data_IF_367374527072
#
_entry.id   IF_367374527072
#
_cell.length_a   1.000
_cell.length_b   1.000
_cell.length_c   1.000
_cell.angle_alpha   90.00
_cell.angle_beta   90.00
_cell.angle_gamma   90.00
#
_symmetry.space_group_name_H-M   'P 1'
#
loop_
_entity.id
_entity.type
_entity.pdbx_description
1 polymer ?
#
# COMPACT_ATOMS: atom_id res chain seq x y z
N UNK A 1 -21.53 4.61 -2.97
CA UNK A 1 -20.67 4.49 -1.64
C UNK A 1 -20.40 5.52 -0.91
N UNK A 2 -20.25 5.90 0.50
CA UNK A 2 -19.13 6.43 1.01
C UNK A 2 -18.19 6.15 1.41
N UNK A 3 -17.00 6.90 1.10
CA UNK A 3 -15.44 5.94 1.87
C UNK A 3 -14.96 7.24 2.67
N UNK A 4 -15.14 6.51 3.96
CA UNK A 4 -14.20 7.57 5.14
C UNK A 4 -12.91 6.69 5.45
N UNK A 5 -12.07 7.60 5.22
CA UNK A 5 -10.23 6.86 5.30
C UNK A 5 -9.87 6.57 6.50
N UNK A 6 -10.22 7.29 7.82
CA UNK A 6 -10.03 6.80 8.84
C UNK A 6 -10.83 5.69 9.56
N UNK A 7 -11.81 5.49 8.97
CA UNK A 7 -12.89 4.13 9.86
C UNK A 7 -12.70 2.71 9.57
N UNK A 8 -12.18 1.89 10.44
CA UNK A 8 -11.93 0.63 10.53
C UNK A 8 -12.82 -0.38 9.85
N UNK A 9 -12.91 -0.33 8.88
CA UNK A 9 -14.12 -1.47 7.97
C UNK A 9 -13.76 -3.02 8.23
N UNK A 10 -13.17 -3.04 8.69
CA UNK A 10 -12.62 -4.65 9.87
C UNK A 10 -13.63 -5.07 10.80
N UNK A 11 -14.35 -3.76 11.67
CA UNK A 11 -15.09 -3.90 12.69
C UNK A 11 -16.61 -3.89 12.36
N UNK A 12 -16.64 -3.60 11.11
CA UNK A 12 -18.27 -3.44 10.38
C UNK A 12 -18.35 -5.36 9.95
N UNK A 13 -19.64 -5.21 9.53
CA UNK A 13 -20.22 -7.09 8.79
C UNK A 13 -19.26 -7.07 7.77
N UNK A 14 -18.36 -8.53 7.93
CA UNK A 14 -17.53 -8.23 6.60
C UNK A 14 -18.42 -9.37 5.57
N UNK A 15 -19.87 -9.83 6.17
CA UNK A 15 -20.79 -10.57 4.93
C UNK A 15 -21.08 -9.84 4.19
N UNK A 16 -21.15 -8.44 4.10
CA UNK A 16 -21.55 -7.46 3.24
C UNK A 16 -20.32 -7.03 2.50
N UNK A 17 -20.63 -7.44 1.16
CA UNK A 17 -19.48 -6.89 0.44
C UNK A 17 -18.96 -5.49 -0.10
N UNK A 18 -20.44 -4.34 0.41
CA UNK A 18 -19.77 -3.41 0.51
C UNK A 18 -18.81 -3.09 1.51
N UNK A 19 -18.53 -3.81 2.82
CA UNK A 19 -17.61 -3.39 3.58
C UNK A 19 -16.32 -4.28 3.39
N UNK A 20 -16.23 -5.29 2.88
CA UNK A 20 -15.04 -5.95 2.02
C UNK A 20 -14.14 -4.99 0.75
N UNK A 21 -15.35 -4.30 0.13
CA UNK A 21 -14.94 -3.41 -1.12
C UNK A 21 -13.81 -1.95 -0.04
N UNK A 22 -14.71 -1.63 0.68
CA UNK A 22 -14.81 -0.51 1.66
C UNK A 22 -12.87 -0.38 2.41
N UNK A 23 -12.75 -1.82 2.41
CA UNK A 23 -11.91 -2.69 3.42
C UNK A 23 -10.34 -2.16 2.46
N UNK A 24 -10.77 -2.88 1.25
CA UNK A 24 -9.65 -3.18 0.55
C UNK A 24 -9.38 -2.00 -0.30
N UNK A 25 -10.27 -1.18 -0.51
CA UNK A 25 -10.00 0.01 -0.85
C UNK A 25 -8.87 0.52 0.04
N UNK A 26 -9.52 0.85 1.43
CA UNK A 26 -8.45 1.52 2.58
C UNK A 26 -7.34 0.90 2.78
N UNK A 27 -7.06 -0.63 2.43
CA UNK A 27 -5.60 -1.14 2.36
C UNK A 27 -4.80 -0.53 0.63
N UNK A 28 -5.36 -0.62 0.19
CA UNK A 28 -5.05 0.23 -1.37
C UNK A 28 -4.40 1.38 -0.91
N UNK A 29 -5.14 2.46 0.01
CA UNK A 29 -4.31 3.75 -0.12
C UNK A 29 -3.42 3.90 1.28
N UNK A 30 -3.16 2.46 2.01
CA UNK A 30 -2.42 2.29 3.00
C UNK A 30 -1.11 1.94 1.95
N UNK A 31 -1.15 0.95 0.73
CA UNK A 31 0.08 0.56 0.06
C UNK A 31 0.62 1.83 -0.53
N UNK A 32 -0.37 2.34 -1.03
CA UNK A 32 0.53 3.44 -2.08
C UNK A 32 0.91 4.81 -0.75
N UNK A 33 0.25 5.03 0.82
CA UNK A 33 1.02 5.91 1.44
C UNK A 33 2.49 4.96 1.37
N UNK A 34 2.90 3.87 2.10
CA UNK A 34 3.71 3.41 2.62
C UNK A 34 4.46 3.09 1.38
N UNK A 35 3.91 3.41 0.08
CA UNK A 35 5.56 3.05 -1.62
C UNK A 35 5.64 4.38 -1.99
N UNK A 36 5.12 5.71 -1.04
CA UNK A 36 5.27 6.99 -1.54
C UNK A 36 6.02 7.56 -0.42
N UNK A 37 6.67 6.80 0.57
CA UNK A 37 7.58 6.64 1.53
C UNK A 37 9.01 6.24 1.28
N UNK A 38 9.48 7.26 2.34
CA UNK A 38 11.02 7.23 2.54
C UNK A 38 11.23 5.60 2.25
N UNK A 39 12.70 4.75 2.16
CA UNK A 39 13.02 3.59 2.14
C UNK A 39 12.92 3.12 3.74
N UNK A 40 13.50 3.97 4.49
CA UNK A 40 13.62 3.45 6.19
C UNK A 40 12.10 3.55 7.06
N UNK A 41 11.16 4.06 5.91
CA UNK A 41 10.01 4.08 6.43
C UNK A 41 9.01 2.88 5.95
N UNK A 42 9.26 2.20 4.90
CA UNK A 42 9.06 1.49 4.11
C UNK A 42 9.43 -0.45 4.70
N UNK A 43 10.92 -0.25 4.83
CA UNK A 43 11.61 -1.22 5.31
C UNK A 43 10.69 -1.60 6.99
N UNK A 44 10.70 -0.57 7.55
CA UNK A 44 10.26 -0.51 9.40
C UNK A 44 9.00 -1.07 8.67
N UNK A 45 8.02 -0.51 7.83
CA UNK A 45 6.58 -1.11 7.78
C UNK A 45 5.91 -2.17 7.78
N UNK A 46 6.93 -2.69 6.16
CA UNK A 46 7.06 -3.81 5.48
C UNK A 46 7.84 -5.34 5.93
N UNK A 47 9.03 -5.25 6.48
CA UNK A 47 9.89 -5.41 6.88
C UNK A 47 11.25 -6.06 5.77
N UNK A 48 12.46 -5.67 6.74
CA UNK A 48 13.86 -6.10 5.92
C UNK A 48 14.09 -6.99 5.39
N UNK A 49 14.11 -6.81 3.99
CA UNK A 49 14.62 -7.97 2.92
C UNK A 49 13.55 -8.14 2.44
N UNK A 50 12.33 -7.96 2.01
CA UNK A 50 11.50 -8.27 1.05
C UNK A 50 10.08 -6.88 0.63
N UNK A 51 10.87 -5.98 1.17
CA UNK A 51 9.88 -4.77 1.57
C UNK A 51 9.85 -4.04 -0.31
N UNK A 52 10.41 -4.11 -1.47
CA UNK A 52 9.99 -3.96 -2.80
C UNK A 52 8.93 -4.99 -3.04
N UNK A 53 9.52 -6.29 -2.96
CA UNK A 53 8.42 -7.38 -3.24
C UNK A 53 7.18 -7.15 -2.74
N UNK A 54 7.13 -7.22 -1.15
CA UNK A 54 5.70 -7.13 -1.06
C UNK A 54 4.95 -5.91 -0.81
N UNK A 55 5.56 -4.59 -1.11
CA UNK A 55 4.75 -3.65 -1.07
C UNK A 55 4.27 -3.34 -3.04
N UNK A 56 5.09 -4.43 -3.97
CA UNK A 56 4.25 -4.56 -5.38
C UNK A 56 3.33 -5.77 -5.30
N UNK A 57 3.45 -7.13 -4.39
CA UNK A 57 2.07 -7.72 -3.85
C UNK A 57 0.96 -7.26 -3.46
N UNK A 58 0.91 -6.54 -2.55
CA UNK A 58 0.60 -6.19 -1.86
C UNK A 58 -0.58 -4.75 -2.88
N UNK A 59 -0.03 -4.17 -3.50
CA UNK A 59 -0.52 -3.18 -4.40
C UNK A 59 -1.31 -4.00 -5.70
N UNK A 60 -1.18 -5.45 -6.20
CA UNK A 60 -1.34 -6.13 -6.84
C UNK A 60 -2.72 -6.58 -6.21
N UNK A 61 -3.17 -7.54 -5.55
CA UNK A 61 -3.42 -7.83 -4.42
C UNK A 61 -4.88 -6.72 -4.33
N UNK A 62 -4.48 -5.18 -3.91
CA UNK A 62 -5.64 -5.09 -3.50
C UNK A 62 -6.06 -4.03 -4.59
N UNK A 63 -5.10 -3.69 -5.71
CA UNK A 63 -5.25 -2.93 -6.78
C UNK A 63 -6.04 -3.76 -7.99
N UNK A 64 -5.00 -4.71 -8.60
CA UNK A 64 -5.51 -5.36 -9.74
C UNK A 64 -6.42 -6.18 -9.49
N UNK A 65 -6.92 -7.19 -8.80
CA UNK A 65 -7.79 -7.90 -8.16
C UNK A 65 -9.04 -7.13 -8.45
N UNK A 66 -8.80 -6.29 -7.64
CA UNK A 66 -10.71 -5.34 -7.39
C UNK A 66 -10.87 -3.62 -8.05
N UNK A 67 -10.30 -3.25 -8.98
CA UNK A 67 -10.20 -2.17 -9.51
C UNK A 67 -11.63 -2.08 -10.18
N UNK A 68 -12.04 -2.99 -10.72
CA UNK A 68 -13.45 -2.94 -11.43
C UNK A 68 -14.94 -2.39 -10.46
N UNK A 69 -14.27 -3.13 -8.89
CA UNK A 69 -15.43 -2.38 -7.88
C UNK A 69 -15.11 -1.30 -7.34
N UNK A 70 -14.04 -0.91 -7.55
CA UNK A 70 -13.60 0.73 -7.15
C UNK A 70 -14.33 1.57 -8.54
N UNK A 71 -14.03 1.35 -9.70
CA UNK A 71 -14.66 2.29 -10.56
C UNK A 71 -16.08 2.12 -10.02
N UNK A 72 -16.85 0.83 -10.36
CA UNK A 72 -18.30 0.70 -10.31
C UNK A 72 -19.10 1.45 -9.32
N UNK A 73 -18.39 1.11 -7.90
CA UNK A 73 -19.39 1.63 -6.49
C UNK A 73 -18.27 3.55 -6.84
N UNK A 74 -17.72 4.28 -7.62
CA UNK A 74 -17.09 5.72 -7.77
C UNK A 74 -16.01 6.03 -6.60
N UNK A 75 -15.49 4.80 -6.24
CA UNK A 75 -14.12 4.80 -5.26
C UNK A 75 -13.26 5.46 -5.97
N UNK A 76 -12.50 4.96 -7.38
CA UNK A 76 -11.62 5.37 -8.11
C UNK A 76 -12.16 6.39 -9.34
N UNK A 77 -11.65 7.68 -9.06
CA UNK A 77 -11.85 8.71 -10.55
C UNK A 77 -11.30 8.05 -11.63
N UNK A 78 -11.25 8.74 -12.74
CA UNK A 78 -10.55 8.05 -13.83
C UNK A 78 -8.75 8.40 -13.98
N UNK A 79 -8.92 9.72 -13.57
CA UNK A 79 -7.50 9.93 -13.93
C UNK A 79 -6.74 9.19 -12.55
N UNK A 80 -7.15 9.14 -11.60
CA UNK A 80 -6.53 8.32 -10.32
C UNK A 80 -6.21 6.70 -11.03
N UNK A 81 -7.26 6.22 -11.81
CA UNK A 81 -7.11 5.13 -12.50
C UNK A 81 -5.80 4.70 -13.49
N UNK A 82 -6.27 5.60 -14.13
CA UNK A 82 -4.85 5.99 -15.48
C UNK A 82 -3.19 5.91 -14.46
N UNK A 83 -3.27 6.46 -13.31
CA UNK A 83 -1.90 6.62 -12.69
C UNK A 83 -1.87 5.14 -12.06
N UNK A 84 -2.66 4.70 -11.61
CA UNK A 84 -2.69 3.54 -11.05
C UNK A 84 -2.15 2.44 -12.14
N UNK A 85 -2.79 2.25 -13.16
CA UNK A 85 -2.49 1.58 -14.42
C UNK A 85 -1.03 1.75 -14.76
N UNK A 86 -0.67 3.27 -15.04
CA UNK A 86 0.81 3.43 -15.48
C UNK A 86 1.65 2.68 -14.13
N UNK A 87 1.36 2.78 -12.86
CA UNK A 87 2.05 2.51 -11.80
C UNK A 87 2.20 0.51 -11.97
N UNK A 88 1.11 -0.09 -12.21
CA UNK A 88 1.09 -1.35 -12.58
C UNK A 88 1.60 -1.93 -13.60
N UNK A 89 2.36 -1.03 -14.40
CA UNK A 89 2.94 -1.08 -15.65
C UNK A 89 4.43 -1.43 -15.42
N UNK A 90 4.66 -0.51 -14.42
CA UNK A 90 6.08 -0.05 -13.82
C UNK A 90 6.75 -1.62 -13.48
N UNK A 91 5.76 -2.29 -12.32
CA UNK A 91 5.97 -3.07 -11.40
C UNK A 91 5.93 -4.41 -12.44
N UNK A 92 4.85 -4.60 -13.34
CA UNK A 92 4.38 -5.75 -14.51
C UNK A 92 5.65 -5.93 -15.18
N UNK A 93 6.77 -4.78 -15.70
CA UNK A 93 7.79 -4.72 -16.36
C UNK A 93 8.82 -5.34 -15.63
N UNK A 94 9.67 -5.06 -14.03
CA UNK A 94 10.31 -5.67 -13.51
C UNK A 94 9.98 -6.91 -13.57
N UNK A 95 8.74 -7.67 -13.12
CA UNK A 95 8.34 -9.16 -12.66
C UNK A 95 8.87 -9.95 -13.40
N UNK A 96 8.87 -9.67 -15.08
CA UNK A 96 9.76 -10.23 -16.24
C UNK A 96 11.43 -10.54 -16.12
N UNK A 97 12.04 -9.72 -15.09
CA UNK A 97 13.22 -10.08 -14.64
C UNK A 97 13.44 -9.40 -13.14
N UNK A 98 13.09 -10.68 -12.90
CA UNK A 98 13.19 -11.51 -11.15
C UNK A 98 15.09 -11.14 -10.22
N UNK A 99 15.71 -10.77 -11.85
CA UNK A 99 17.03 -10.83 -11.25
C UNK A 99 17.13 -9.42 -10.90
N UNK A 100 16.57 -8.02 -11.39
CA UNK A 100 17.01 -6.48 -11.04
C UNK A 100 17.22 -6.56 -9.82
N UNK A 101 18.05 -5.41 -9.54
CA UNK A 101 17.93 -4.42 -9.13
C UNK A 101 16.83 -3.87 -8.09
N UNK A 102 16.41 -3.81 -8.72
CA UNK A 102 14.74 -3.17 -8.61
C UNK A 102 14.11 -3.67 -7.50
N UNK A 103 14.42 -5.38 -7.08
CA UNK A 103 13.84 -5.95 -6.10
C UNK A 103 14.70 -6.26 -4.89
N UNK A 104 15.94 -5.45 -4.77
CA UNK A 104 16.77 -5.46 -4.23
C UNK A 104 16.86 -4.29 -2.64
N UNK A 105 16.33 -5.04 -1.44
CA UNK A 105 15.75 -3.70 -0.60
C UNK A 105 17.12 -3.49 0.08
N UNK A 106 18.24 -4.09 0.01
CA UNK A 106 19.30 -2.90 -0.18
C UNK A 106 19.58 -2.10 -0.90
N UNK A 107 18.82 -2.21 -2.00
CA UNK A 107 18.80 -0.68 -3.03
C UNK A 107 18.11 0.35 -2.65
N UNK A 108 17.03 -0.03 -2.16
CA UNK A 108 15.28 0.86 -2.00
C UNK A 108 16.23 2.14 -1.73
N UNK A 109 16.74 2.47 -0.88
CA UNK A 109 17.01 4.29 -0.93
C UNK A 109 17.69 4.57 -2.14
N UNK A 110 18.84 3.72 -2.44
CA UNK A 110 19.62 4.31 -3.94
C UNK A 110 19.01 4.40 -5.19
N UNK A 111 18.03 2.93 -5.34
CA UNK A 111 17.62 2.84 -6.97
C UNK A 111 17.15 4.26 -7.57
N UNK A 112 16.91 4.96 -8.31
CA UNK A 112 16.35 5.84 -9.42
C UNK A 112 15.31 4.93 -10.02
N UNK A 113 14.30 3.88 -10.18
CA UNK A 113 13.39 3.20 -10.47
C UNK A 113 12.39 3.46 -9.13
N UNK A 114 13.24 3.25 -7.87
CA UNK A 114 11.98 3.49 -6.67
C UNK A 114 11.89 4.60 -5.97
N UNK A 115 12.63 5.62 -6.92
CA UNK A 115 12.36 7.35 -6.56
C UNK A 115 10.86 7.51 -7.63
N UNK A 116 11.40 6.73 -9.05
CA UNK A 116 9.97 6.92 -9.89
C UNK A 116 8.53 6.37 -9.43
N UNK A 117 8.57 5.01 -8.76
CA UNK A 117 7.75 4.82 -8.04
C UNK A 117 6.93 5.34 -7.00
N UNK A 118 8.06 6.04 -5.90
CA UNK A 118 7.38 6.90 -5.31
C UNK A 118 6.46 8.01 -5.24
N UNK A 119 7.41 8.95 -6.49
CA UNK A 119 6.51 9.90 -7.03
C UNK A 119 5.32 9.91 -7.22
N UNK A 120 5.38 8.68 -8.39
CA UNK A 120 3.64 8.24 -8.66
C UNK A 120 2.81 7.99 -7.64
N UNK A 121 3.19 7.12 -6.65
CA UNK A 121 2.21 6.77 -5.80
C UNK A 121 2.00 7.98 -4.60
N UNK A 122 2.94 9.05 -4.69
CA UNK A 122 2.59 10.24 -3.98
C UNK A 122 1.38 11.14 -4.79
N UNK A 123 1.90 11.10 -6.68
CA UNK A 123 1.05 11.48 -7.36
C UNK A 123 -0.62 11.20 -7.24
N UNK A 124 -0.56 9.52 -6.74
CA UNK A 124 -2.22 9.23 -7.13
C UNK A 124 -2.86 9.66 -5.71
N UNK A 125 -2.00 9.59 -4.50
CA UNK A 125 -2.70 10.22 -3.35
C UNK A 125 -3.11 11.86 -3.23
N UNK A 126 -2.45 12.73 -4.35
CA UNK A 126 -2.72 14.01 -4.64
C UNK A 126 -3.94 14.22 -5.57
N UNK A 127 -3.88 12.99 -6.32
CA UNK A 127 -5.56 13.28 -7.78
C UNK A 127 -6.14 12.66 -6.36
N UNK A 128 -6.06 12.02 -5.54
CA UNK A 128 -7.68 11.43 -5.12
C UNK A 128 -7.76 12.22 -3.62
N UNK A 129 -7.21 13.88 -3.38
CA UNK A 129 -7.14 14.23 -2.41
C UNK A 129 -6.64 13.44 -1.12
N UNK A 130 -5.85 12.59 -1.11
CA UNK A 130 -5.66 11.74 0.77
C UNK A 130 -4.06 12.39 0.67
N UNK A 131 -3.48 12.95 0.05
CA UNK A 131 -2.02 13.68 0.43
C UNK A 131 -2.12 13.91 1.83
N UNK A 132 -3.44 14.29 2.80
CA UNK A 132 -2.87 14.75 4.18
C UNK A 132 -3.30 13.65 4.81
N UNK A 133 -3.47 11.85 4.40
CA UNK A 133 -3.35 10.87 4.96
C UNK A 133 -1.71 10.27 5.87
N UNK A 134 -1.88 9.76 6.98
CA UNK A 134 -0.41 8.80 6.86
C UNK A 134 -1.07 7.88 7.67
N UNK A 135 0.17 6.84 7.60
CA UNK A 135 -0.05 5.64 8.50
C UNK A 135 0.78 5.44 9.58
N UNK A 136 -0.40 5.31 10.73
CA UNK A 136 0.17 4.48 12.16
C UNK A 136 0.46 3.22 12.01
N UNK A 137 1.52 2.87 13.16
CA UNK A 137 2.09 1.50 12.54
C UNK A 137 1.91 0.93 14.28
N UNK A 138 1.89 0.07 14.56
CA UNK A 138 2.09 -0.80 16.08
C UNK A 138 2.61 -1.84 15.29
N UNK A 139 3.62 -2.18 16.15
CA UNK A 139 4.53 -3.54 16.60
C UNK A 139 4.10 -4.50 17.86
N UNK A 140 3.51 -5.92 17.56
CA UNK A 140 3.25 -6.68 18.25
C UNK A 140 4.34 -7.76 18.52
N UNK A 141 5.41 -8.21 19.37
CA UNK A 141 6.21 -9.31 19.36
C UNK A 141 5.19 -10.38 19.87
N UNK A 142 5.52 -11.54 19.24
CA UNK A 142 4.95 -12.49 19.68
C UNK A 142 6.29 -14.04 20.15
N UNK A 143 5.73 -14.26 21.15
CA UNK A 143 6.84 -14.57 21.71
C UNK A 143 6.50 -16.39 22.66
N UNK A 144 7.93 -16.85 22.14
CA UNK A 144 7.72 -18.27 22.77
C UNK A 144 8.79 -18.44 23.83
N UNK A 145 8.83 -18.05 25.07
CA UNK A 145 9.63 -17.99 26.10
C UNK A 145 10.42 -16.53 26.23
N UNK A 146 11.38 -16.74 25.77
CA UNK A 146 12.30 -15.43 26.02
C UNK A 146 12.66 -14.78 24.06
N UNK A 147 12.39 -16.05 22.43
CA UNK A 147 12.17 -15.88 21.87
C UNK A 147 11.64 -15.08 20.88
N UNK A 148 11.04 -14.55 19.93
CA UNK A 148 10.54 -13.88 19.15
C UNK A 148 9.95 -14.90 18.02
N UNK A 149 8.63 -15.64 18.48
CA UNK A 149 8.64 -16.10 16.98
C UNK A 149 7.69 -16.21 16.10
N UNK A 150 7.43 -14.65 15.94
CA UNK A 150 6.60 -14.00 15.28
C UNK A 150 6.60 -12.23 15.34
N UNK A 151 5.80 -11.46 14.58
CA UNK A 151 5.50 -10.09 15.03
C UNK A 151 4.26 -9.81 14.09
N UNK A 152 3.18 -9.23 14.74
CA UNK A 152 2.04 -8.77 14.40
C UNK A 152 2.20 -6.98 14.05
N UNK A 153 1.72 -6.89 12.83
CA UNK A 153 1.92 -5.16 12.52
C UNK A 153 0.27 -4.69 12.03
N UNK A 154 0.03 -3.76 12.68
CA UNK A 154 -1.19 -3.35 12.64
C UNK A 154 -1.10 -2.06 11.68
N UNK A 155 -1.75 -1.58 10.83
CA UNK A 155 -1.31 -0.45 10.36
C UNK A 155 -2.81 0.65 10.02
N UNK A 156 -2.80 1.82 10.40
CA UNK A 156 -4.22 2.82 10.73
C UNK A 156 -3.70 3.62 9.39
N UNK A 157 -5.09 4.44 8.75
CA UNK A 157 -4.75 5.45 8.05
C UNK A 157 -5.37 6.74 9.34
N UNK A 158 -4.60 7.78 9.62
CA UNK A 158 -4.35 8.62 10.43
C UNK A 158 -4.76 10.27 9.23
N UNK A 159 -4.90 11.46 9.82
CA UNK A 159 -4.69 12.42 8.76
C UNK A 159 -3.24 12.95 9.54
N UNK A 160 -2.74 13.39 8.95
CA UNK A 160 -1.17 14.09 9.36
C UNK A 160 -1.00 14.86 10.33
N UNK A 161 -0.57 14.96 11.51
CA UNK A 161 -0.27 15.91 12.10
C UNK A 161 0.10 17.14 11.87
N UNK A 162 -0.38 18.78 11.92
CA UNK A 162 -0.47 20.03 11.23
C UNK A 162 0.90 20.41 12.04
#
# INVERSE_FOLDING_TARGET
MKFEPTYDYRQSDFDKEENQILWKFGELIKNLIIISSDADTQRYIIGIGAAPDEMALDFDSYFTLSYNQYLDNRLLIKDAFDELMLLNDIFERYSVDKSSDFWDDSLLDTNNDWSIVRNKAKRILEIMGWDNLDIECDYTNIYDGKHIIGQQTITRLVNKKA
#
